data_IF_802433348180
#
_entry.id   IF_802433348180
#
_cell.length_a   1.000
_cell.length_b   1.000
_cell.length_c   1.000
_cell.angle_alpha   90.00
_cell.angle_beta   90.00
_cell.angle_gamma   90.00
#
_symmetry.space_group_name_H-M   'P 1'
#
loop_
_entity.id
_entity.type
_entity.pdbx_description
1 polymer ?
#
# COMPACT_ATOMS: atom_id res chain seq x y z
N UNK A 1 -12.65 -6.86 -6.95
CA UNK A 1 -11.66 -7.23 -7.45
C UNK A 1 -10.89 -8.74 -6.91
N UNK A 2 -11.21 -9.82 -7.58
CA UNK A 2 -11.35 -11.24 -6.25
C UNK A 2 -9.74 -11.94 -6.01
N UNK A 3 -8.83 -11.00 -6.35
CA UNK A 3 -7.79 -11.40 -6.42
C UNK A 3 -6.97 -10.49 -5.26
N UNK A 4 -7.62 -9.36 -4.57
CA UNK A 4 -7.40 -8.68 -3.54
C UNK A 4 -8.08 -9.41 -2.42
N UNK A 5 -9.38 -9.84 -2.17
CA UNK A 5 -9.77 -10.26 -1.26
C UNK A 5 -8.98 -12.13 -0.93
N UNK A 6 -8.57 -13.01 -2.30
CA UNK A 6 -7.81 -14.10 -1.73
C UNK A 6 -6.38 -13.87 -1.27
N UNK A 7 -6.03 -12.35 -0.96
CA UNK A 7 -4.98 -12.32 -0.01
C UNK A 7 -5.25 -11.61 1.14
N UNK A 8 -6.86 -11.74 1.82
CA UNK A 8 -7.29 -11.38 3.04
C UNK A 8 -6.81 -12.35 4.44
N UNK A 9 -5.27 -12.54 4.72
CA UNK A 9 -5.30 -12.18 6.16
C UNK A 9 -5.79 -10.84 6.41
N UNK A 10 -6.62 -11.02 7.87
CA UNK A 10 -7.44 -10.26 8.24
C UNK A 10 -5.82 -8.71 9.39
N UNK A 11 -6.22 -7.70 9.36
CA UNK A 11 -5.66 -6.60 10.16
C UNK A 11 -5.44 -6.68 11.13
N UNK A 12 -4.95 -6.52 12.16
CA UNK A 12 -5.08 -6.48 13.42
C UNK A 12 -4.09 -5.13 14.07
N UNK A 13 -4.37 -4.30 15.43
CA UNK A 13 -3.59 -3.56 15.83
C UNK A 13 -3.19 -4.08 16.90
N UNK A 14 -1.72 -3.28 17.18
CA UNK A 14 -0.81 -4.34 18.18
C UNK A 14 -0.26 -3.17 19.23
N UNK A 15 -1.56 -3.28 20.11
CA UNK A 15 -0.57 -2.53 21.32
C UNK A 15 0.42 -2.76 22.25
N UNK A 16 0.26 -4.16 21.88
CA UNK A 16 1.77 -4.76 22.96
C UNK A 16 2.95 -3.57 22.56
N UNK A 17 3.70 -4.10 23.54
CA UNK A 17 5.26 -3.89 23.86
C UNK A 17 6.25 -4.95 22.66
N UNK A 18 6.95 -4.56 21.82
CA UNK A 18 7.49 -5.33 21.34
C UNK A 18 8.48 -6.08 22.30
N UNK A 19 8.59 -7.43 22.45
CA UNK A 19 10.55 -8.61 22.77
C UNK A 19 10.52 -8.92 21.92
N UNK A 20 11.64 -9.06 21.96
CA UNK A 20 12.67 -9.73 20.84
C UNK A 20 13.10 -11.08 21.42
N UNK A 21 13.03 -12.39 21.58
CA UNK A 21 13.16 -13.57 22.52
C UNK A 21 13.63 -14.75 20.91
N UNK A 22 14.87 -15.44 21.77
CA UNK A 22 15.36 -16.79 20.98
C UNK A 22 14.27 -17.82 21.01
N UNK A 23 14.48 -18.43 20.08
CA UNK A 23 13.18 -19.96 19.40
C UNK A 23 14.06 -20.93 20.58
N UNK A 24 12.97 -21.40 21.78
CA UNK A 24 13.14 -22.62 22.11
C UNK A 24 13.31 -23.86 21.64
N UNK A 25 13.97 -24.91 21.55
CA UNK A 25 13.80 -26.13 21.02
C UNK A 25 12.58 -26.73 21.35
N UNK A 26 11.97 -27.37 20.46
CA UNK A 26 10.74 -27.71 20.32
C UNK A 26 9.71 -27.20 20.24
N UNK A 27 9.65 -25.92 19.95
CA UNK A 27 8.37 -24.97 19.69
C UNK A 27 8.07 -24.81 18.83
N UNK A 28 6.97 -25.37 18.35
CA UNK A 28 6.24 -25.10 17.14
C UNK A 28 6.69 -23.95 16.04
N UNK A 29 7.20 -23.59 14.79
CA UNK A 29 6.84 -22.31 14.32
C UNK A 29 5.32 -21.61 14.22
N UNK A 30 5.95 -20.45 14.33
CA UNK A 30 4.54 -19.63 14.91
C UNK A 30 3.71 -19.64 13.02
N UNK A 31 2.61 -19.67 13.30
CA UNK A 31 1.74 -19.33 12.24
C UNK A 31 1.04 -17.87 11.88
N UNK A 32 1.27 -17.55 11.30
CA UNK A 32 0.66 -16.03 11.07
C UNK A 32 -1.00 -16.31 10.86
N UNK A 33 -2.04 -15.81 11.48
CA UNK A 33 -3.09 -15.65 11.84
C UNK A 33 -3.95 -14.24 11.45
N UNK A 34 -3.39 -12.96 11.64
CA UNK A 34 -3.46 -11.69 10.95
C UNK A 34 -2.11 -10.75 10.90
N UNK A 35 -2.18 -9.54 10.55
CA UNK A 35 -1.56 -9.25 9.84
C UNK A 35 -1.22 -7.88 10.47
N UNK A 36 0.01 -7.42 11.52
CA UNK A 36 -0.03 -6.17 12.51
C UNK A 36 0.01 -4.91 11.35
N UNK A 37 0.14 -4.25 11.81
CA UNK A 37 0.08 -2.71 11.40
C UNK A 37 1.81 -2.27 10.55
N UNK A 38 1.73 -1.92 9.88
CA UNK A 38 3.09 -1.96 9.15
C UNK A 38 4.11 -1.58 9.92
N UNK A 39 4.10 -0.18 10.70
CA UNK A 39 4.70 0.35 11.42
C UNK A 39 5.59 -0.70 12.70
N UNK A 40 4.73 -1.58 13.01
CA UNK A 40 5.31 -2.11 14.42
C UNK A 40 5.79 -3.43 13.73
N UNK A 41 5.78 -3.95 12.37
CA UNK A 41 6.55 -5.12 11.61
C UNK A 41 7.94 -4.47 11.46
N UNK A 42 7.77 -2.90 11.02
CA UNK A 42 9.27 -2.39 10.69
C UNK A 42 9.99 -2.64 11.73
N UNK A 43 9.61 -1.91 12.92
CA UNK A 43 9.81 -1.76 14.52
C UNK A 43 10.52 -3.21 14.89
N UNK A 44 9.94 -4.41 14.21
CA UNK A 44 10.29 -5.37 14.82
C UNK A 44 11.52 -5.72 14.11
N UNK A 45 11.21 -5.97 12.89
CA UNK A 45 12.25 -5.82 11.48
C UNK A 45 13.50 -5.01 12.06
N UNK A 46 13.77 -4.42 12.27
CA UNK A 46 14.97 -3.01 12.86
C UNK A 46 15.34 -3.84 14.17
N UNK A 47 14.20 -4.26 15.15
CA UNK A 47 15.08 -4.86 16.80
C UNK A 47 15.41 -6.09 16.30
N UNK A 48 15.45 -6.81 15.40
CA UNK A 48 15.92 -8.03 15.19
C UNK A 48 17.05 -7.86 14.28
N UNK A 49 17.35 -7.20 13.31
CA UNK A 49 18.21 -6.97 12.69
C UNK A 49 19.60 -6.42 13.50
N UNK A 50 18.97 -5.18 14.36
CA UNK A 50 20.44 -4.56 15.61
C UNK A 50 21.22 -5.84 16.30
N UNK A 51 20.30 -7.01 16.61
CA UNK A 51 20.92 -7.83 17.40
C UNK A 51 21.48 -9.20 16.41
N UNK A 52 21.96 -8.66 15.10
CA UNK A 52 22.61 -9.43 14.31
C UNK A 52 22.17 -10.87 14.09
N UNK A 53 21.12 -11.61 14.90
CA UNK A 53 20.76 -12.82 14.82
C UNK A 53 19.09 -12.89 13.94
N UNK A 54 19.20 -13.12 12.82
CA UNK A 54 17.95 -13.52 12.53
C UNK A 54 17.07 -14.71 12.88
N UNK A 55 17.55 -15.45 13.98
CA UNK A 55 16.83 -16.91 14.46
C UNK A 55 15.84 -16.40 15.91
N UNK A 56 16.36 -14.95 15.93
CA UNK A 56 15.07 -14.32 16.85
C UNK A 56 13.62 -14.36 16.14
N UNK A 57 12.73 -14.18 17.56
CA UNK A 57 11.58 -14.13 17.28
C UNK A 57 10.91 -12.56 17.51
N UNK A 58 9.94 -11.93 17.15
CA UNK A 58 9.92 -10.86 17.67
C UNK A 58 8.29 -11.66 18.53
N UNK A 59 8.46 -10.84 19.37
CA UNK A 59 6.99 -11.04 20.10
C UNK A 59 6.08 -9.93 20.63
N UNK A 60 4.86 -10.05 20.68
CA UNK A 60 3.82 -9.28 21.26
C UNK A 60 3.12 -9.57 22.10
N UNK A 61 2.80 -9.13 23.13
CA UNK A 61 1.72 -10.26 24.22
C UNK A 61 0.39 -9.71 23.55
N UNK A 62 -0.64 -9.21 22.54
CA UNK A 62 -1.85 -9.26 22.02
C UNK A 62 -1.34 -9.84 21.25
N UNK A 63 -0.77 -10.29 20.34
CA UNK A 63 0.05 -11.13 18.92
C UNK A 63 0.27 -12.32 19.22
N UNK A 64 0.98 -12.47 19.92
CA UNK A 64 1.88 -13.89 19.72
C UNK A 64 3.07 -13.28 19.19
N UNK A 65 3.85 -14.56 18.62
CA UNK A 65 5.52 -14.44 17.84
C UNK A 65 5.42 -14.53 16.62
N UNK A 66 6.21 -13.91 16.06
CA UNK A 66 6.75 -13.71 14.36
C UNK A 66 7.63 -13.64 14.09
N UNK A 67 8.72 -14.89 13.43
CA UNK A 67 9.45 -15.28 12.60
C UNK A 67 10.06 -13.65 11.89
N UNK A 68 11.62 -13.33 11.84
CA UNK A 68 11.89 -12.51 10.74
C UNK A 68 11.76 -12.86 9.24
N UNK A 69 11.76 -13.86 9.05
CA UNK A 69 11.03 -14.45 7.27
C UNK A 69 9.43 -13.85 7.32
N UNK A 70 8.71 -14.04 8.24
CA UNK A 70 7.30 -13.74 8.70
C UNK A 70 7.03 -12.61 8.42
N UNK A 71 7.80 -11.14 8.92
CA UNK A 71 7.64 -9.98 9.21
C UNK A 71 8.09 -9.56 7.94
N UNK A 72 9.16 -10.10 7.60
CA UNK A 72 9.35 -9.26 6.08
C UNK A 72 8.83 -9.69 5.13
N UNK A 73 7.81 -11.03 5.15
CA UNK A 73 6.85 -11.02 4.10
C UNK A 73 5.33 -10.25 4.48
N UNK A 74 5.32 -10.54 5.55
CA UNK A 74 4.13 -9.54 6.02
C UNK A 74 4.11 -7.81 5.53
N UNK A 75 4.97 -6.92 5.53
CA UNK A 75 5.50 -5.63 4.86
C UNK A 75 5.35 -6.14 3.85
N UNK A 76 5.59 -6.55 3.08
CA UNK A 76 5.68 -6.74 1.00
C UNK A 76 3.82 -7.05 1.33
N UNK A 77 3.23 -7.71 1.77
CA UNK A 77 1.97 -7.93 1.47
C UNK A 77 0.76 -6.45 1.67
N UNK A 78 2.01 -6.36 3.00
CA UNK A 78 0.47 -4.73 3.48
C UNK A 78 1.30 -3.67 2.34
N UNK A 79 2.47 -3.42 1.66
CA UNK A 79 2.80 -2.41 0.97
C UNK A 79 2.26 -2.58 -0.01
N UNK A 80 2.02 -4.17 -1.12
CA UNK A 80 1.27 -4.61 -2.25
C UNK A 80 -0.37 -3.94 -2.32
N UNK A 81 -0.54 -4.64 -1.07
CA UNK A 81 -2.03 -4.29 -0.77
C UNK A 81 -2.60 -2.84 -0.84
N UNK A 82 -1.77 -2.14 -0.52
CA UNK A 82 -1.82 -0.43 -0.27
C UNK A 82 -1.53 -0.03 -1.59
N UNK A 83 -0.54 0.08 -2.38
CA UNK A 83 -0.53 0.15 -3.95
C UNK A 83 -1.81 -0.30 -4.87
N UNK A 84 -1.88 -1.13 -4.44
CA UNK A 84 -3.32 -2.07 -5.63
C UNK A 84 -4.44 -0.85 -5.08
N UNK A 85 -4.78 -0.80 -4.04
CA UNK A 85 -5.83 0.30 -3.35
C UNK A 85 -5.61 1.46 -4.00
N UNK A 86 -4.18 1.94 -4.36
CA UNK A 86 -4.18 3.29 -5.04
C UNK A 86 -4.50 3.26 -6.33
N UNK A 87 -3.94 2.53 -7.10
CA UNK A 87 -4.14 2.31 -8.60
C UNK A 87 -5.86 1.53 -8.64
N UNK A 88 -6.53 1.32 -7.86
CA UNK A 88 -8.20 1.02 -8.25
C UNK A 88 -8.67 2.03 -7.88
N UNK A 89 -7.85 2.96 -6.88
CA UNK A 89 -8.62 4.77 -6.36
C UNK A 89 -8.34 5.65 -7.57
N UNK A 90 -7.28 5.30 -8.39
CA UNK A 90 -6.49 6.20 -9.76
C UNK A 90 -7.53 5.59 -10.76
N UNK A 91 -7.48 4.57 -10.97
CA UNK A 91 -8.27 3.86 -11.98
C UNK A 91 -9.77 4.73 -11.90
N UNK A 92 -10.53 4.82 -11.03
CA UNK A 92 -12.01 5.32 -10.83
C UNK A 92 -12.10 6.65 -10.80
N UNK A 93 -10.47 7.21 -10.85
CA UNK A 93 -10.76 8.82 -10.55
C UNK A 93 -10.93 8.77 -12.30
N UNK A 94 -10.01 8.40 -12.93
CA UNK A 94 -9.43 8.17 -14.03
C UNK A 94 -11.17 8.12 -15.04
N UNK A 95 -11.66 6.94 -14.82
CA UNK A 95 -13.31 6.87 -15.36
C UNK A 95 -14.01 7.94 -15.05
N UNK A 96 -14.47 8.43 -13.93
CA UNK A 96 -14.61 9.24 -13.83
C UNK A 96 -14.87 10.91 -14.33
N UNK A 97 -13.63 11.05 -15.01
CA UNK A 97 -13.19 11.50 -15.93
C UNK A 97 -13.84 12.28 -17.55
N UNK A 98 -15.60 12.21 -17.46
CA UNK A 98 -15.98 12.72 -18.23
C UNK A 98 -15.04 13.90 -18.98
N UNK A 99 -14.89 13.47 -20.05
CA UNK A 99 -14.07 14.42 -21.09
C UNK A 99 -15.57 15.40 -21.97
N UNK A 100 -16.09 16.39 -21.48
CA UNK A 100 -16.99 17.21 -22.09
C UNK A 100 -16.59 17.61 -23.19
N UNK A 101 -17.14 17.24 -24.23
CA UNK A 101 -16.61 17.74 -25.85
C UNK A 101 -17.34 19.08 -25.44
N UNK A 102 -18.60 19.72 -24.93
CA UNK A 102 -18.74 21.10 -24.92
C UNK A 102 -17.73 22.03 -24.14
N UNK A 103 -16.87 21.57 -23.80
CA UNK A 103 -16.32 22.54 -23.73
C UNK A 103 -14.42 22.97 -24.60
N UNK A 104 -14.90 21.68 -25.35
CA UNK A 104 -13.97 22.22 -26.69
C UNK A 104 -14.78 23.79 -27.74
N UNK A 105 -14.45 24.66 -27.12
CA UNK A 105 -14.54 25.74 -27.93
C UNK A 105 -14.02 25.30 -29.47
N UNK A 106 -15.24 25.67 -30.40
CA UNK A 106 -14.51 25.11 -31.63
C UNK A 106 -13.62 26.61 -31.50
N UNK A 107 -12.50 26.21 -32.42
CA UNK A 107 -10.80 26.69 -32.79
C UNK A 107 -11.88 27.98 -33.50
N UNK A 108 -11.32 28.99 -33.30
CA UNK A 108 -11.63 30.13 -34.38
C UNK A 108 -13.11 30.94 -34.01
N UNK A 109 -14.09 30.72 -33.02
CA UNK A 109 -14.83 31.54 -32.86
C UNK A 109 -15.05 33.01 -32.40
N UNK A 110 -13.21 33.06 -32.09
CA UNK A 110 -13.14 34.98 -31.77
C UNK A 110 -12.54 35.63 -33.50
N UNK A 111 -12.48 34.66 -34.70
CA UNK A 111 -12.41 35.15 -35.45
C UNK A 111 -13.12 35.01 -37.12
N UNK A 112 -15.25 35.32 -36.32
CA UNK A 112 -15.48 35.29 -37.57
C UNK A 112 -15.95 36.80 -37.87
N UNK A 113 -15.43 37.60 -36.98
CA UNK A 113 -16.24 39.33 -37.52
C UNK A 113 -14.55 39.56 -37.96
N UNK A 114 -13.26 39.29 -38.00
CA UNK A 114 -12.33 39.32 -38.69
C UNK A 114 -12.55 39.45 -40.26
N UNK A 115 -13.21 40.36 -40.76
CA UNK A 115 -13.09 40.37 -42.35
C UNK A 115 -12.03 41.03 -42.34
N UNK A 116 -11.27 40.60 -43.81
CA UNK A 116 -9.76 40.74 -44.57
C UNK A 116 -10.35 41.93 -44.95
N UNK A 117 -9.77 43.26 -44.06
CA UNK A 117 -10.10 44.20 -45.24
C UNK A 117 -9.26 44.50 -46.50
N UNK A 118 -9.55 44.49 -47.62
CA UNK A 118 -9.06 44.59 -48.97
C UNK A 118 -8.48 45.82 -48.75
N UNK A 119 -7.16 46.52 -48.87
CA UNK A 119 -6.24 47.46 -48.73
C UNK A 119 -6.60 47.32 -50.97
N UNK A 120 -7.45 48.21 -51.17
CA UNK A 120 -6.93 48.53 -52.58
C UNK A 120 -6.30 50.10 -52.57
N UNK A 121 -4.77 49.47 -53.07
CA UNK A 121 -3.70 50.50 -53.80
C UNK A 121 -3.87 51.66 -54.70
#
# INVERSE_FOLDING_TARGET
MPFIERLSLPSVEVTGKLDVRSFNIGQPVPVIKAIPQLEKIEEAIAAIANKSNKALLARWEDYGFATYGQLELMARVIKARNNFKLVKDTMKWIDSLVFRVASIAPTFKDMEDVTKNVLYA
#
